data_IF_314844273889
#
_entry.id   IF_314844273889
#
_cell.length_a   1.000
_cell.length_b   1.000
_cell.length_c   1.000
_cell.angle_alpha   90.00
_cell.angle_beta   90.00
_cell.angle_gamma   90.00
#
_symmetry.space_group_name_H-M   'P 1'
#
loop_
_entity.id
_entity.type
_entity.pdbx_description
1 polymer ?
#
# COMPACT_ATOMS: atom_id res chain seq x y z
N UNK A 1 3.49 -29.68 -9.63
CA UNK A 1 4.54 -28.42 -9.79
C UNK A 1 4.30 -28.15 -8.20
N UNK A 2 5.05 -27.53 -7.14
CA UNK A 2 4.60 -27.58 -5.91
C UNK A 2 5.07 -26.11 -5.52
N UNK A 3 4.25 -25.15 -5.59
CA UNK A 3 4.04 -23.62 -5.41
C UNK A 3 4.75 -23.31 -3.82
N UNK A 4 6.04 -22.99 -3.44
CA UNK A 4 6.17 -22.71 -2.13
C UNK A 4 6.35 -21.08 -2.21
N UNK A 5 5.51 -20.58 -1.37
CA UNK A 5 5.39 -18.81 -1.26
C UNK A 5 6.28 -18.81 0.14
N UNK A 6 7.28 -18.06 -0.21
CA UNK A 6 8.16 -17.46 0.54
C UNK A 6 7.43 -16.46 1.64
N UNK A 7 6.79 -16.54 2.61
CA UNK A 7 5.92 -15.90 3.02
C UNK A 7 6.72 -14.43 4.04
N UNK A 8 7.90 -14.81 4.01
CA UNK A 8 9.42 -13.57 4.78
C UNK A 8 8.92 -13.23 3.17
N UNK A 9 9.72 -13.04 2.03
CA UNK A 9 9.31 -12.53 0.91
C UNK A 9 8.10 -11.47 0.91
N UNK A 10 7.28 -12.08 0.54
CA UNK A 10 5.83 -11.53 0.46
C UNK A 10 5.40 -10.03 2.07
N UNK A 11 5.61 -10.61 3.08
CA UNK A 11 5.63 -9.34 4.47
C UNK A 11 6.80 -8.68 4.09
N UNK A 12 7.86 -8.87 3.69
CA UNK A 12 8.74 -7.40 3.43
C UNK A 12 8.33 -6.75 1.97
N UNK A 13 7.52 -7.18 1.63
CA UNK A 13 7.39 -6.58 0.01
C UNK A 13 6.12 -5.58 0.51
N UNK A 14 4.88 -6.28 1.10
CA UNK A 14 4.25 -5.34 2.20
C UNK A 14 4.72 -4.48 2.79
N UNK A 15 5.87 -4.54 3.74
CA UNK A 15 5.95 -3.73 4.47
C UNK A 15 6.55 -2.24 3.68
N UNK A 16 7.39 -2.66 2.65
CA UNK A 16 8.25 -2.03 1.89
C UNK A 16 7.31 -0.83 0.68
N UNK A 17 6.02 -1.57 0.56
CA UNK A 17 4.64 -0.66 0.16
C UNK A 17 4.30 0.01 0.68
N UNK A 18 3.77 -0.07 2.26
CA UNK A 18 3.52 0.75 3.15
C UNK A 18 4.15 1.86 2.92
N UNK A 19 5.70 1.65 3.23
CA UNK A 19 6.84 3.07 3.87
C UNK A 19 6.36 3.87 2.50
N UNK A 20 6.27 3.23 0.99
CA UNK A 20 6.39 4.23 -0.40
C UNK A 20 5.45 4.62 -0.33
N UNK A 21 3.73 4.16 0.42
CA UNK A 21 2.95 4.48 0.14
C UNK A 21 2.56 5.77 1.21
N UNK A 22 3.42 5.87 2.32
CA UNK A 22 3.60 7.31 3.07
C UNK A 22 4.33 8.08 2.77
N UNK A 23 5.30 7.94 2.02
CA UNK A 23 6.75 8.83 1.51
C UNK A 23 5.53 9.58 0.23
N UNK A 24 4.58 8.94 -0.36
CA UNK A 24 3.54 9.26 -1.59
C UNK A 24 2.53 10.46 -1.04
N UNK A 25 2.37 10.11 0.47
CA UNK A 25 1.20 10.59 1.26
C UNK A 25 2.12 12.16 1.43
N UNK A 26 2.98 12.29 2.18
CA UNK A 26 3.76 13.04 2.66
C UNK A 26 4.17 13.95 1.58
N UNK A 27 5.00 13.75 0.10
CA UNK A 27 5.25 14.49 -1.15
C UNK A 27 4.07 15.02 -1.23
N UNK A 28 2.67 14.41 -1.54
CA UNK A 28 1.48 15.13 -2.25
C UNK A 28 1.09 16.21 -1.24
N UNK A 29 1.42 15.99 0.44
CA UNK A 29 0.72 16.91 0.94
C UNK A 29 1.69 18.81 1.10
N UNK A 30 2.69 18.06 0.51
CA UNK A 30 3.79 19.07 0.28
C UNK A 30 3.88 19.84 -1.37
N UNK A 31 3.20 18.71 -2.10
CA UNK A 31 2.97 19.54 -3.51
C UNK A 31 1.40 20.46 -3.16
N UNK A 32 0.64 20.37 -2.39
CA UNK A 32 -0.48 20.48 -2.36
C UNK A 32 -0.14 22.21 -1.32
N UNK A 33 0.14 21.77 -0.51
CA UNK A 33 0.80 23.13 0.52
C UNK A 33 1.24 24.35 -0.64
N UNK A 34 2.11 23.90 -1.68
CA UNK A 34 3.01 24.62 -2.52
C UNK A 34 1.75 25.14 -3.24
N UNK A 35 1.11 24.44 -3.39
CA UNK A 35 0.15 24.69 -4.90
C UNK A 35 -1.10 25.75 -4.36
N UNK A 36 -1.42 25.80 -2.80
CA UNK A 36 -1.92 26.53 -2.10
C UNK A 36 -1.58 27.76 -1.77
N UNK A 37 -0.14 27.80 -1.88
CA UNK A 37 0.64 28.91 -1.98
C UNK A 37 0.68 30.29 -3.10
N UNK A 38 0.68 29.52 -4.22
CA UNK A 38 0.95 29.81 -6.06
C UNK A 38 -0.71 29.64 -6.56
N UNK A 39 -1.69 29.72 -5.76
CA UNK A 39 -2.55 29.00 -6.68
C UNK A 39 -3.47 30.34 -6.76
N UNK A 40 -2.91 31.87 -6.21
CA UNK A 40 -3.44 33.18 -6.93
C UNK A 40 -2.65 33.37 -8.24
N UNK A 41 -1.60 32.97 -8.04
CA UNK A 41 -0.72 33.41 -9.54
C UNK A 41 -0.63 32.53 -10.88
N UNK A 42 -1.42 31.21 -10.39
CA UNK A 42 -1.60 30.30 -11.88
C UNK A 42 -2.80 31.05 -12.31
N UNK A 43 -2.59 30.70 -13.81
CA UNK A 43 -3.62 30.74 -15.22
C UNK A 43 -5.02 29.62 -14.80
N UNK A 44 -5.81 29.89 -15.02
CA UNK A 44 -6.93 28.93 -14.83
C UNK A 44 -6.48 27.77 -15.48
N UNK A 45 -5.85 27.25 -16.57
CA UNK A 45 -4.94 26.41 -17.48
C UNK A 45 -4.39 25.08 -16.00
N UNK A 46 -3.32 25.71 -15.39
CA UNK A 46 -2.30 25.60 -14.35
C UNK A 46 -3.04 24.87 -13.26
N UNK A 47 -4.66 25.47 -12.54
CA UNK A 47 -5.04 24.96 -11.90
C UNK A 47 -5.53 24.35 -12.77
N UNK A 48 -6.42 23.98 -13.92
CA UNK A 48 -7.12 22.73 -14.45
C UNK A 48 -6.56 21.16 -14.27
N UNK A 49 -4.94 21.43 -14.69
CA UNK A 49 -4.00 20.86 -14.71
C UNK A 49 -3.64 19.97 -13.43
N UNK A 50 -3.53 20.96 -12.43
CA UNK A 50 -3.28 20.09 -10.86
C UNK A 50 -4.28 19.58 -10.19
N UNK A 51 -5.30 20.27 -10.70
CA UNK A 51 -6.80 19.81 -9.94
C UNK A 51 -6.84 17.88 -10.47
N UNK A 52 -6.32 18.04 -11.94
CA UNK A 52 -6.63 16.96 -12.61
C UNK A 52 -5.48 15.44 -11.88
N UNK A 53 -4.07 16.02 -12.10
CA UNK A 53 -3.17 15.87 -11.51
C UNK A 53 -3.24 15.12 -10.08
N UNK A 54 -3.99 15.94 -9.33
CA UNK A 54 -4.15 15.80 -7.78
C UNK A 54 -5.25 14.28 -7.65
N UNK A 55 -6.74 14.69 -8.66
CA UNK A 55 -7.55 13.57 -8.42
C UNK A 55 -6.56 11.87 -8.70
N UNK A 56 -5.97 12.19 -9.54
CA UNK A 56 -5.51 10.89 -10.03
C UNK A 56 -4.36 10.17 -9.41
N UNK A 57 -3.47 11.36 -8.49
CA UNK A 57 -2.66 10.37 -7.56
C UNK A 57 -3.54 10.42 -6.08
N UNK A 58 -4.59 10.99 -5.74
CA UNK A 58 -5.34 10.66 -5.23
C UNK A 58 -6.47 9.11 -5.35
N UNK A 59 -6.39 9.06 -6.68
CA UNK A 59 -7.71 7.64 -6.61
C UNK A 59 -6.16 7.05 -6.29
N UNK A 60 -4.83 7.00 -7.24
CA UNK A 60 -3.91 5.90 -7.13
C UNK A 60 -3.32 5.30 -5.45
N UNK A 61 -3.09 6.16 -4.82
CA UNK A 61 -3.30 6.24 -3.47
C UNK A 61 -4.16 5.15 -2.63
N UNK A 62 -5.51 5.85 -3.23
CA UNK A 62 -6.84 4.66 -2.35
C UNK A 62 -6.89 3.63 -3.05
N UNK A 63 -6.42 3.08 -3.59
CA UNK A 63 -5.95 2.10 -4.55
C UNK A 63 -4.94 0.72 -4.17
N UNK A 64 -4.14 1.73 -3.99
CA UNK A 64 -2.65 1.12 -2.90
C UNK A 64 -3.22 0.99 -1.76
N UNK A 65 -3.90 1.74 -0.91
CA UNK A 65 -4.32 1.24 0.66
C UNK A 65 -5.03 0.00 0.54
N UNK A 66 -6.20 0.06 -0.76
CA UNK A 66 -7.05 -1.10 -0.90
C UNK A 66 -5.86 -2.60 -0.85
N UNK A 67 -5.11 -2.65 -1.84
CA UNK A 67 -4.27 -3.66 -2.54
C UNK A 67 -3.62 -3.93 -1.32
N UNK A 68 -3.15 -2.97 -0.27
CA UNK A 68 -2.12 -3.49 0.75
C UNK A 68 -2.69 -4.18 1.79
N UNK A 69 -4.38 -3.12 1.87
CA UNK A 69 -5.30 -4.05 2.86
C UNK A 69 -5.38 -5.66 2.89
N UNK A 70 -5.65 -6.04 1.43
CA UNK A 70 -5.78 -7.13 1.10
C UNK A 70 -4.58 -8.13 0.99
N UNK A 71 -3.72 -7.57 0.83
CA UNK A 71 -2.53 -7.98 0.90
C UNK A 71 -1.92 -8.86 2.76
N UNK A 72 -2.18 -7.80 3.38
CA UNK A 72 -2.01 -7.77 5.00
C UNK A 72 -3.31 -9.07 5.64
N UNK A 73 -4.70 -8.74 4.68
CA UNK A 73 -5.69 -9.78 5.37
C UNK A 73 -5.10 -11.25 4.43
N UNK A 74 -4.05 -11.09 3.69
CA UNK A 74 -4.09 -13.11 2.89
C UNK A 74 -2.87 -13.62 3.86
N UNK A 75 -1.92 -12.47 4.28
CA UNK A 75 -0.53 -12.75 5.06
C UNK A 75 -0.83 -13.45 6.47
N UNK A 76 -2.02 -12.63 7.08
CA UNK A 76 -2.72 -12.93 7.96
C UNK A 76 -3.23 -14.61 8.23
N UNK A 77 -3.85 -14.75 7.11
CA UNK A 77 -4.78 -16.39 7.28
C UNK A 77 -4.03 -17.07 7.00
N UNK A 78 -2.91 -16.87 5.75
CA UNK A 78 -1.57 -17.77 5.91
C UNK A 78 -0.98 -18.22 6.95
N UNK A 79 -0.45 -17.66 7.52
CA UNK A 79 -0.15 -17.47 8.77
C UNK A 79 -0.22 -18.24 9.53
N UNK A 80 -1.72 -18.35 9.72
CA UNK A 80 -2.93 -18.84 10.86
C UNK A 80 -2.67 -20.31 10.32
N UNK A 81 -3.15 -20.61 9.11
CA UNK A 81 -3.08 -21.87 8.51
C UNK A 81 -2.08 -22.62 8.83
N UNK A 82 -0.61 -21.87 8.10
CA UNK A 82 0.82 -22.11 8.90
C UNK A 82 0.84 -23.07 10.26
N UNK A 83 0.56 -22.26 11.44
CA UNK A 83 0.68 -22.45 12.72
C UNK A 83 -0.33 -23.35 13.01
N UNK A 84 -1.34 -23.72 12.70
CA UNK A 84 -2.72 -24.88 12.86
C UNK A 84 -2.16 -26.52 12.48
N UNK A 85 -1.65 -26.12 10.89
CA UNK A 85 -0.68 -27.18 10.16
C UNK A 85 0.59 -27.61 11.03
N UNK A 86 1.10 -26.91 11.74
CA UNK A 86 2.69 -27.33 12.43
C UNK A 86 2.29 -27.72 13.86
N UNK A 87 0.75 -27.00 14.48
CA UNK A 87 0.37 -27.53 15.67
C UNK A 87 -0.05 -28.72 15.13
N UNK A 88 -0.88 -29.40 14.68
CA UNK A 88 -1.28 -30.85 14.35
C UNK A 88 -0.58 -31.70 13.92
N UNK A 89 0.42 -31.29 13.47
CA UNK A 89 1.86 -32.15 12.76
C UNK A 89 2.46 -32.80 14.21
N UNK A 90 3.08 -31.51 14.70
CA UNK A 90 3.04 -31.52 16.12
C UNK A 90 2.45 -32.76 17.36
N UNK A 91 1.46 -32.27 17.08
CA UNK A 91 0.81 -33.21 18.02
C UNK A 91 0.29 -34.78 17.54
N UNK A 92 0.47 -35.49 16.09
CA UNK A 92 0.15 -36.55 15.85
C UNK A 92 1.36 -36.80 15.81
N UNK A 93 2.57 -36.09 15.96
CA UNK A 93 4.01 -37.24 15.94
C UNK A 93 4.64 -37.01 17.49
N UNK A 94 3.82 -36.47 18.80
CA UNK A 94 3.68 -37.27 20.26
C UNK A 94 3.26 -38.15 20.43
#
# INVERSE_FOLDING_TARGET
>A
MRVTVRHDAVSDTVARLALTLRQFEDALDTLDAEAARLRSSWSGEAQAAYDRAHHDWDTAIRRMKAALAEANRRLITANAISMETASTAARLWR
#
